data_IF_400250000420
#
_entry.id   IF_400250000420
#
_cell.length_a   1.000
_cell.length_b   1.000
_cell.length_c   1.000
_cell.angle_alpha   90.00
_cell.angle_beta   90.00
_cell.angle_gamma   90.00
#
_symmetry.space_group_name_H-M   'P 1'
#
loop_
_entity.id
_entity.type
_entity.pdbx_description
1 polymer ?
#
# COMPACT_ATOMS: atom_id res chain seq x y z
N UNK A 1 7.38 1.05 13.91
CA UNK A 1 6.40 1.38 13.25
C UNK A 1 7.07 1.24 11.96
N UNK A 2 6.06 1.36 10.72
CA UNK A 2 6.93 1.48 9.58
C UNK A 2 7.55 2.71 9.27
N UNK A 3 7.47 3.86 9.97
CA UNK A 3 8.26 4.77 9.62
C UNK A 3 9.63 4.65 10.25
N UNK A 4 9.78 3.91 11.37
CA UNK A 4 10.93 3.29 12.07
C UNK A 4 11.85 2.48 11.36
N UNK A 5 11.13 1.66 11.23
CA UNK A 5 11.64 0.42 10.04
C UNK A 5 10.90 -0.11 9.08
N UNK A 6 10.48 0.42 7.73
CA UNK A 6 9.89 0.28 6.75
C UNK A 6 10.68 -0.88 5.98
N UNK A 7 11.51 -1.52 6.20
CA UNK A 7 11.90 -2.68 5.77
C UNK A 7 11.86 -4.14 6.38
N UNK A 8 11.81 -3.74 7.93
CA UNK A 8 11.50 -4.69 8.49
C UNK A 8 10.83 -6.28 7.65
N UNK A 9 11.36 -7.47 8.18
CA UNK A 9 11.00 -8.66 7.74
C UNK A 9 9.71 -9.15 7.53
N UNK A 10 8.73 -8.32 8.80
CA UNK A 10 7.09 -8.40 8.79
C UNK A 10 6.60 -7.93 8.12
N UNK A 11 7.04 -6.81 7.18
CA UNK A 11 6.23 -6.11 6.03
C UNK A 11 6.47 -6.83 4.64
N UNK A 12 7.39 -7.61 4.56
CA UNK A 12 7.74 -8.37 3.00
C UNK A 12 6.49 -9.45 2.85
N UNK A 13 6.08 -9.40 2.09
CA UNK A 13 4.71 -10.20 1.42
C UNK A 13 5.14 -11.41 1.08
N UNK A 14 6.28 -11.41 0.22
CA UNK A 14 7.06 -13.00 -0.55
C UNK A 14 6.66 -12.70 -2.03
N UNK A 15 6.35 -13.23 -2.69
CA UNK A 15 5.71 -13.78 -3.89
C UNK A 15 4.33 -13.24 -3.72
N UNK A 16 3.35 -13.38 -2.69
CA UNK A 16 1.78 -13.16 -2.87
C UNK A 16 1.00 -12.18 -3.54
N UNK A 17 2.15 -11.06 -3.84
CA UNK A 17 1.35 -10.33 -4.96
C UNK A 17 2.12 -10.67 -6.45
N UNK A 18 2.65 -11.74 -6.81
CA UNK A 18 3.69 -12.24 -7.84
C UNK A 18 5.11 -11.70 -7.74
N UNK A 19 6.32 -12.21 -8.22
CA UNK A 19 7.26 -12.39 -8.73
C UNK A 19 8.10 -11.27 -9.12
N UNK A 20 7.20 -9.92 -9.53
CA UNK A 20 7.37 -9.23 -10.07
C UNK A 20 7.34 -7.71 -9.31
N UNK A 21 6.22 -8.22 -8.33
CA UNK A 21 5.82 -7.19 -7.13
C UNK A 21 6.47 -7.29 -5.80
N UNK A 22 7.56 -7.93 -5.65
CA UNK A 22 8.58 -8.65 -4.30
C UNK A 22 9.10 -6.64 -3.60
N UNK A 23 8.77 -5.62 -4.54
CA UNK A 23 9.50 -4.36 -3.98
C UNK A 23 8.21 -4.08 -3.79
N UNK A 24 7.17 -4.40 -3.65
CA UNK A 24 5.59 -3.70 -2.87
C UNK A 24 5.60 -4.53 -1.24
N UNK A 25 5.60 -3.61 -0.19
CA UNK A 25 5.78 -4.18 1.50
C UNK A 25 4.02 -4.06 1.75
N UNK A 26 3.75 -4.71 2.81
CA UNK A 26 2.12 -4.94 3.62
C UNK A 26 2.55 -5.18 5.11
N UNK A 27 2.31 -3.88 5.64
CA UNK A 27 2.17 -3.81 6.97
C UNK A 27 0.44 -4.33 7.48
N UNK A 28 0.24 -5.22 8.37
CA UNK A 28 -1.37 -5.57 9.23
C UNK A 28 -1.68 -5.13 10.15
N UNK A 29 -2.47 -4.67 10.54
CA UNK A 29 -3.37 -3.97 11.58
C UNK A 29 -4.66 -4.33 11.68
N UNK A 30 -5.60 -3.85 12.87
CA UNK A 30 -6.86 -4.14 13.28
C UNK A 30 -7.21 -5.59 13.31
N UNK A 31 -6.40 -6.28 14.47
CA UNK A 31 -6.39 -7.57 14.01
C UNK A 31 -6.20 -8.11 12.77
N UNK A 32 -5.49 -7.82 11.99
CA UNK A 32 -4.96 -8.56 11.11
C UNK A 32 -5.92 -8.91 9.48
N UNK A 33 -7.32 -7.70 9.97
CA UNK A 33 -8.16 -7.49 9.10
C UNK A 33 -7.92 -5.77 7.66
N UNK A 34 -6.74 -5.21 8.60
CA UNK A 34 -6.50 -4.30 7.52
C UNK A 34 -4.70 -4.80 7.41
N UNK A 35 -4.74 -4.06 5.95
CA UNK A 35 -3.12 -4.61 4.98
C UNK A 35 -3.38 -3.04 4.48
N UNK A 36 -2.05 -2.71 4.44
CA UNK A 36 -1.56 -1.68 4.26
C UNK A 36 -0.20 -1.97 3.20
N UNK A 37 -0.61 -1.81 1.68
CA UNK A 37 0.16 -1.68 0.71
C UNK A 37 1.30 0.01 0.46
N UNK A 38 2.74 -0.47 0.74
CA UNK A 38 3.92 0.58 0.66
C UNK A 38 4.69 -0.26 -0.47
N UNK A 39 5.47 1.29 -0.86
CA UNK A 39 6.75 1.14 -1.09
C UNK A 39 7.84 1.76 -0.31
N UNK A 40 9.05 1.43 -0.27
CA UNK A 40 9.59 2.21 0.46
C UNK A 40 11.22 2.27 -0.58
N UNK A 41 11.83 3.64 -0.66
CA UNK A 41 13.33 4.00 -1.39
C UNK A 41 14.25 3.87 -0.39
N UNK A 42 15.28 2.84 -0.02
CA UNK A 42 16.12 3.43 0.90
C UNK A 42 17.37 4.46 1.26
N UNK A 43 17.74 4.95 -0.44
CA UNK A 43 17.95 6.19 -0.96
C UNK A 43 17.62 7.63 -1.02
N UNK A 44 16.52 7.59 -0.74
CA UNK A 44 15.60 8.76 -0.83
C UNK A 44 15.05 9.08 0.97
N UNK A 45 15.19 7.66 1.08
CA UNK A 45 14.71 7.66 2.44
C UNK A 45 12.97 7.91 2.41
N UNK A 46 12.39 7.84 1.00
CA UNK A 46 10.81 7.81 1.01
C UNK A 46 10.08 6.70 1.77
N UNK A 47 8.54 6.75 1.96
CA UNK A 47 7.55 5.98 2.04
C UNK A 47 6.61 6.67 1.46
N UNK A 48 5.91 5.63 0.87
CA UNK A 48 4.47 5.92 -0.11
C UNK A 48 3.66 5.00 0.39
N UNK A 49 2.64 5.24 0.52
CA UNK A 49 1.37 4.60 0.82
C UNK A 49 0.28 4.89 -0.04
N UNK A 50 0.77 3.10 -0.15
CA UNK A 50 -0.60 3.54 -1.73
C UNK A 50 -2.18 2.61 -1.39
N UNK A 51 -1.95 2.37 -0.68
CA UNK A 51 -3.03 1.37 -0.44
C UNK A 51 -3.54 0.53 0.86
N UNK A 52 -4.82 1.12 1.31
CA UNK A 52 -5.63 0.41 2.51
C UNK A 52 -6.83 -0.01 2.31
N UNK A 53 -6.83 -1.47 2.28
CA UNK A 53 -8.18 -2.07 2.27
C UNK A 53 -8.98 -1.87 2.97
N UNK A 54 -10.50 -1.22 2.69
CA UNK A 54 -11.43 -1.03 3.21
C UNK A 54 -11.99 -2.07 4.59
N UNK A 55 -12.98 -1.87 5.49
CA UNK A 55 -13.97 -2.92 6.28
C UNK A 55 -14.35 -3.75 5.74
N UNK A 56 -14.99 -3.53 4.00
CA UNK A 56 -15.75 -4.58 3.74
C UNK A 56 -14.81 -5.80 2.82
N UNK A 57 -13.78 -4.99 2.43
CA UNK A 57 -12.73 -6.29 2.00
C UNK A 57 -12.17 -7.23 2.90
N UNK A 58 -13.08 -8.51 2.49
CA UNK A 58 -12.91 -9.57 3.63
C UNK A 58 -11.76 -10.02 3.58
N UNK A 59 -11.27 -10.84 4.72
CA UNK A 59 -9.72 -11.08 4.71
C UNK A 59 -9.79 -12.74 4.08
N UNK A 60 -11.13 -13.30 3.59
CA UNK A 60 -10.93 -14.61 3.19
C UNK A 60 -10.32 -14.49 1.80
N UNK A 61 -9.01 -15.58 1.60
CA UNK A 61 -7.89 -16.19 1.15
C UNK A 61 -8.64 -16.66 -0.64
N UNK A 62 -8.77 -16.01 -1.81
CA UNK A 62 -9.65 -16.31 -2.55
C UNK A 62 -11.08 -15.98 -2.72
N UNK A 63 -11.32 -15.19 -2.31
CA UNK A 63 -12.77 -14.48 -2.53
C UNK A 63 -12.50 -13.00 -3.51
N UNK A 64 -13.38 -13.02 -4.39
CA UNK A 64 -13.22 -11.50 -5.16
C UNK A 64 -12.69 -10.19 -4.66
N UNK A 65 -13.15 -10.47 -2.81
CA UNK A 65 -12.64 -8.92 -2.20
C UNK A 65 -11.81 -9.45 -1.46
N UNK A 66 -10.61 -10.26 -1.95
CA UNK A 66 -9.76 -10.36 -1.18
C UNK A 66 -8.41 -8.82 -1.15
N UNK A 67 -7.70 -8.81 -0.21
CA UNK A 67 -6.73 -7.45 -0.48
C UNK A 67 -5.90 -7.48 -1.04
N UNK A 68 -5.21 -8.91 -1.27
CA UNK A 68 -4.14 -9.12 -2.78
C UNK A 68 -4.69 -9.27 -4.07
N UNK A 69 -5.77 -9.88 -3.83
CA UNK A 69 -6.19 -9.91 -5.77
C UNK A 69 -7.07 -8.50 -5.86
N UNK A 70 -7.28 -7.65 -4.98
CA UNK A 70 -7.55 -6.46 -5.21
C UNK A 70 -6.86 -5.11 -5.47
N UNK A 71 -5.49 -5.14 -4.84
CA UNK A 71 -4.17 -4.50 -4.27
C UNK A 71 -4.09 -4.87 -5.98
N UNK A 72 -3.39 -6.30 -6.49
CA UNK A 72 -2.47 -7.08 -7.83
C UNK A 72 -3.50 -6.34 -8.85
N UNK A 73 -4.82 -6.65 -8.96
CA UNK A 73 -5.52 -5.71 -10.40
C UNK A 73 -5.71 -4.74 -10.24
N UNK A 74 -5.39 -3.41 -9.34
CA UNK A 74 -5.00 -2.53 -9.13
C UNK A 74 -3.43 -2.41 -9.71
N UNK A 75 -2.62 -3.12 -9.48
CA UNK A 75 -1.08 -2.97 -9.94
C UNK A 75 -1.36 -3.19 -11.54
N UNK A 76 -1.89 -4.06 -11.70
CA UNK A 76 -2.53 -5.00 -13.69
C UNK A 76 -2.93 -3.40 -14.74
N UNK A 77 -4.04 -2.86 -13.94
CA UNK A 77 -4.94 -1.73 -14.19
C UNK A 77 -3.44 -0.24 -14.17
N UNK A 78 -2.27 -0.76 -13.44
CA UNK A 78 -1.72 0.74 -13.32
C UNK A 78 -1.45 1.88 -12.29
N UNK A 79 -2.77 1.33 -11.28
CA UNK A 79 -3.44 2.32 -10.51
C UNK A 79 -3.41 1.63 -9.31
N UNK A 80 -1.86 1.61 -8.39
CA UNK A 80 -1.03 2.33 -8.14
C UNK A 80 -0.02 2.22 -9.79
N UNK A 81 0.51 3.12 -10.10
CA UNK A 81 1.79 3.02 -10.92
C UNK A 81 3.01 2.07 -10.63
N UNK A 82 3.44 0.69 -10.82
CA UNK A 82 4.73 0.15 -10.29
C UNK A 82 6.05 0.89 -10.24
N UNK A 83 6.21 1.67 -11.75
CA UNK A 83 7.43 2.33 -11.36
C UNK A 83 7.69 3.48 -10.10
N UNK A 84 8.94 3.69 -9.70
CA UNK A 84 8.94 4.25 -8.36
C UNK A 84 8.56 5.50 -8.60
N UNK A 85 9.31 6.17 -10.76
CA UNK A 85 9.40 7.87 -10.28
C UNK A 85 7.61 8.29 -10.66
N UNK A 86 7.02 7.45 -11.17
CA UNK A 86 5.82 7.08 -11.80
C UNK A 86 4.89 7.54 -10.40
N UNK A 87 5.21 6.50 -9.65
CA UNK A 87 4.48 6.34 -8.17
C UNK A 87 5.01 7.70 -7.63
N UNK A 88 6.02 8.13 -7.43
CA UNK A 88 6.02 9.46 -6.36
C UNK A 88 5.82 10.52 -7.07
N UNK A 89 5.90 10.58 -8.30
CA UNK A 89 4.88 11.78 -9.13
C UNK A 89 3.52 11.94 -8.91
N UNK A 90 2.82 11.15 -8.57
CA UNK A 90 1.34 10.62 -8.37
C UNK A 90 0.90 10.53 -7.57
N UNK A 91 2.00 10.08 -6.01
CA UNK A 91 1.95 10.24 -5.09
C UNK A 91 1.73 11.82 -4.13
N UNK A 92 2.85 12.79 -4.94
CA UNK A 92 2.99 13.92 -4.58
C UNK A 92 2.23 14.92 -5.28
N UNK A 93 1.33 14.31 -6.10
CA UNK A 93 -0.11 15.34 -7.38
C UNK A 93 -0.68 15.43 -5.89
N UNK A 94 -1.03 17.09 -6.55
CA UNK A 94 -2.38 18.19 -5.44
C UNK A 94 -3.55 17.29 -5.08
N UNK A 95 -3.83 16.58 -6.39
CA UNK A 95 -4.83 15.66 -5.94
C UNK A 95 -4.90 14.81 -5.06
N UNK A 96 -3.28 14.11 -5.12
CA UNK A 96 -3.32 13.46 -3.75
C UNK A 96 -3.38 13.70 -2.38
N UNK A 97 -2.45 14.79 -2.51
CA UNK A 97 -2.01 15.71 -1.37
C UNK A 97 -3.68 16.38 -0.69
N UNK A 98 -4.78 16.79 -1.65
CA UNK A 98 -6.28 16.76 -1.03
C UNK A 98 -7.16 16.58 -0.86
N UNK A 99 -6.94 15.30 -0.99
CA UNK A 99 -7.48 14.02 -0.99
C UNK A 99 -7.02 13.59 0.71
N UNK A 100 -5.95 13.42 0.90
CA UNK A 100 -5.15 13.05 2.31
C UNK A 100 -5.80 14.38 3.33
N UNK A 101 -5.80 15.36 2.90
CA UNK A 101 -5.92 16.49 3.96
C UNK A 101 -7.62 16.61 4.25
N UNK A 102 -7.91 15.94 3.45
CA UNK A 102 -9.87 15.60 3.44
C UNK A 102 -9.86 14.33 4.08
N UNK A 103 -9.11 13.55 4.75
CA UNK A 103 -9.46 12.26 5.07
C UNK A 103 -8.74 12.35 5.93
N UNK A 104 -8.50 13.33 7.01
CA UNK A 104 -7.53 13.43 8.08
C UNK A 104 -8.53 13.89 9.18
N UNK A 105 -8.98 13.07 10.34
CA UNK A 105 -9.88 13.27 11.36
C UNK A 105 -9.99 14.70 11.68
N UNK A 106 -10.84 15.62 12.03
CA UNK A 106 -10.84 16.48 12.75
C UNK A 106 -9.91 16.40 13.87
N UNK A 107 -8.82 17.80 14.38
CA UNK A 107 -8.09 17.49 15.30
C UNK A 107 -8.97 17.24 16.34
N UNK A 108 -8.07 16.42 17.82
CA UNK A 108 -8.96 15.74 18.68
C UNK A 108 -8.85 17.09 19.87
#
# INVERSE_FOLDING_TARGET
TIPADPTATVYRQGSTLGEAHKHWFRAKFGNGRFRLFFRYDSSAKIIIFAWVNDETTLRTYGAKTDAYKVFKGMLEDGNPPDDWAALRKTASDQAAVDRLKKASPPNP
#
